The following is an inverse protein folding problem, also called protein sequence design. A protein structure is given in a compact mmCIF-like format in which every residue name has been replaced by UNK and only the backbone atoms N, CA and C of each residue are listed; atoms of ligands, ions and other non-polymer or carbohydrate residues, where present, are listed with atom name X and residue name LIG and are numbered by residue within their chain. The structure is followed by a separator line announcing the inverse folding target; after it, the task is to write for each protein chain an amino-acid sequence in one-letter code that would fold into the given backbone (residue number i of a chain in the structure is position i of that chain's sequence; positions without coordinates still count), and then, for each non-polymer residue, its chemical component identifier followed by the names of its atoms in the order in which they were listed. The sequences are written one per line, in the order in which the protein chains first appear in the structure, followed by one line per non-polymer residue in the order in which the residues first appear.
data_IF_218455531195
#
_entry.id   IF_218455531195
#
_cell.length_a   1.000
_cell.length_b   1.000
_cell.length_c   1.000
_cell.angle_alpha   90.00
_cell.angle_beta   90.00
_cell.angle_gamma   90.00
#
_symmetry.space_group_name_H-M   'P 1'
#
loop_
_entity.id
_entity.type
_entity.pdbx_description
1 polymer ?
#
# COMPACT_ATOMS: atom_id res chain seq x y z
N UNK A 1 -33.93 17.59 25.77
CA UNK A 1 -32.28 17.54 25.42
C UNK A 1 -32.08 16.55 24.26
N UNK A 2 -31.78 17.25 23.24
CA UNK A 2 -31.47 16.14 21.90
C UNK A 2 -30.73 15.33 22.36
N UNK A 3 -30.81 13.88 22.09
CA UNK A 3 -29.63 12.73 21.86
C UNK A 3 -28.98 13.12 21.22
N UNK A 4 -27.42 13.61 21.20
CA UNK A 4 -26.32 13.34 19.99
C UNK A 4 -26.06 12.22 19.25
N UNK A 5 -26.75 12.59 17.96
CA UNK A 5 -26.69 11.47 17.36
C UNK A 5 -25.43 11.35 16.57
N UNK A 6 -24.31 10.57 16.94
CA UNK A 6 -23.15 10.23 16.09
C UNK A 6 -23.28 9.58 14.52
N UNK A 7 -22.53 10.13 14.01
CA UNK A 7 -22.64 9.55 12.38
C UNK A 7 -22.17 8.25 12.11
N UNK A 8 -22.40 7.09 12.74
CA UNK A 8 -21.70 6.16 13.04
C UNK A 8 -21.72 5.36 11.80
N UNK A 9 -22.30 5.65 10.85
CA UNK A 9 -22.24 4.97 9.63
C UNK A 9 -20.35 5.22 8.85
N UNK A 10 -20.04 6.89 8.85
CA UNK A 10 -18.93 7.04 8.39
C UNK A 10 -17.66 6.74 9.55
N UNK A 11 -18.32 6.27 11.01
CA UNK A 11 -16.88 5.79 11.74
C UNK A 11 -16.88 4.34 11.49
N UNK A 12 -17.78 3.68 11.40
CA UNK A 12 -17.50 2.21 10.93
C UNK A 12 -17.08 2.13 9.66
N UNK A 13 -17.12 2.56 8.96
CA UNK A 13 -16.64 2.55 7.47
C UNK A 13 -15.20 3.09 7.28
N UNK A 14 -14.59 3.99 8.06
CA UNK A 14 -13.14 4.36 8.24
C UNK A 14 -12.69 3.63 9.08
N UNK A 15 -13.28 3.01 10.09
CA UNK A 15 -12.59 2.08 11.53
C UNK A 15 -12.42 1.02 10.42
N UNK A 16 -12.83 0.06 9.46
CA UNK A 16 -13.31 -0.97 8.32
C UNK A 16 -11.91 -0.38 7.65
N UNK A 17 -11.94 0.37 6.71
CA UNK A 17 -10.84 0.70 5.37
C UNK A 17 -9.66 0.89 6.38
N UNK A 18 -9.63 1.24 7.51
CA UNK A 18 -8.28 1.48 8.03
C UNK A 18 -7.67 -0.17 8.78
N UNK A 19 -8.42 -0.16 9.25
CA UNK A 19 -8.58 -2.00 9.64
C UNK A 19 -7.94 -2.61 8.71
N UNK A 20 -8.45 -2.39 7.66
CA UNK A 20 -8.38 -3.45 6.21
C UNK A 20 -6.98 -2.47 5.38
N UNK A 21 -6.46 -1.87 5.75
CA UNK A 21 -4.91 -0.91 4.82
C UNK A 21 -3.86 -1.82 6.15
N UNK A 22 -4.08 -1.70 7.55
CA UNK A 22 -3.12 -1.40 8.46
C UNK A 22 -2.57 -3.53 8.56
N UNK A 23 -4.14 -4.51 8.36
CA UNK A 23 -3.21 -5.69 8.10
C UNK A 23 -2.37 -6.48 7.20
N UNK A 24 -3.13 -5.57 5.67
CA UNK A 24 -2.36 -5.48 4.51
C UNK A 24 -0.53 -5.12 4.51
N UNK A 25 -0.93 -3.77 5.08
CA UNK A 25 0.69 -3.34 4.72
C UNK A 25 1.44 -4.06 5.96
N UNK A 26 0.79 -4.54 7.22
CA UNK A 26 1.62 -5.54 8.32
C UNK A 26 2.49 -6.98 7.52
N UNK A 27 1.30 -7.19 6.58
CA UNK A 27 1.88 -8.35 5.82
C UNK A 27 2.76 -8.36 4.74
N UNK A 28 3.67 -7.24 4.41
CA UNK A 28 4.28 -6.32 3.48
C UNK A 28 5.51 -6.22 3.67
N UNK A 29 6.02 -5.96 5.54
CA UNK A 29 7.02 -5.62 6.24
C UNK A 29 7.58 -6.72 6.20
N UNK A 30 9.15 -6.85 6.32
CA UNK A 30 10.20 -7.93 5.77
C UNK A 30 10.07 -8.74 7.26
N UNK A 31 9.92 -7.88 8.66
CA UNK A 31 9.80 -8.11 9.74
C UNK A 31 8.39 -8.43 10.84
N UNK A 32 7.30 -8.45 9.78
CA UNK A 32 6.05 -7.55 10.25
C UNK A 32 5.64 -6.34 11.43
N UNK A 33 7.07 -5.98 10.90
CA UNK A 33 6.80 -4.99 12.36
C UNK A 33 5.64 -3.69 11.75
N UNK A 34 4.87 -3.42 12.76
CA UNK A 34 3.30 -2.48 12.72
C UNK A 34 3.79 -1.38 12.77
N UNK A 35 3.38 -0.44 12.09
CA UNK A 35 3.52 1.06 12.24
C UNK A 35 2.85 1.42 13.15
N UNK A 36 3.60 1.90 14.42
CA UNK A 36 2.74 2.57 15.48
C UNK A 36 1.71 3.24 16.06
N UNK A 37 2.22 4.30 14.73
CA UNK A 37 1.19 5.53 14.60
C UNK A 37 -0.47 4.95 14.41
N UNK A 38 -0.41 4.47 13.57
CA UNK A 38 -2.04 4.34 13.54
C UNK A 38 -2.72 3.75 14.37
N UNK A 39 -1.73 2.85 15.74
CA UNK A 39 -2.67 1.97 16.65
C UNK A 39 -2.19 3.31 17.70
N UNK A 40 -1.51 3.94 17.72
CA UNK A 40 -1.48 5.22 18.74
C UNK A 40 -2.99 6.28 18.61
N UNK A 41 -2.75 6.85 17.36
CA UNK A 41 -4.20 7.24 17.16
C UNK A 41 -5.79 6.39 17.11
N UNK A 42 -5.46 5.13 16.80
CA UNK A 42 -6.63 4.46 17.22
C UNK A 42 -6.60 4.63 18.90
N UNK A 43 -6.13 4.18 19.55
CA UNK A 43 -5.89 4.13 21.44
C UNK A 43 -6.68 5.91 21.35
N UNK A 44 -6.37 6.67 20.87
CA UNK A 44 -6.82 8.26 21.47
C UNK A 44 -7.65 8.75 20.78
N UNK A 45 -8.25 7.94 19.44
CA UNK A 45 -9.84 8.02 19.57
C UNK A 45 -10.84 7.29 20.42
N UNK A 46 -10.48 5.70 20.91
CA UNK A 46 -11.36 5.05 21.80
C UNK A 46 -11.36 5.53 23.20
N UNK A 47 -9.90 6.86 23.55
CA UNK A 47 -10.15 7.66 24.46
C UNK A 47 -11.37 8.25 24.78
N UNK A 48 -11.36 9.36 23.46
CA UNK A 48 -12.70 10.13 23.27
C UNK A 48 -13.51 9.39 23.19
N UNK A 49 -14.11 8.39 22.55
CA UNK A 49 -14.97 7.81 22.83
C UNK A 49 -15.68 7.30 23.94
N UNK A 50 -14.98 6.99 24.68
CA UNK A 50 -15.03 6.17 26.36
C UNK A 50 -15.15 7.96 27.00
N UNK A 51 -14.74 8.81 27.04
CA UNK A 51 -15.03 10.19 27.52
C UNK A 51 -16.55 10.45 27.24
N UNK A 52 -16.86 9.95 25.97
CA UNK A 52 -17.79 10.70 25.58
C UNK A 52 -19.37 10.02 26.29
N UNK A 53 -19.12 8.61 26.79
CA UNK A 53 -20.50 7.83 26.84
C UNK A 53 -20.00 7.78 28.62
N UNK A 54 -18.87 8.27 28.85
CA UNK A 54 -18.92 8.73 30.50
C UNK A 54 -19.50 10.30 30.73
N UNK A 55 -18.99 10.85 29.63
CA UNK A 55 -19.84 11.89 30.14
C UNK A 55 -21.78 11.91 30.14
N UNK A 56 -22.34 10.80 29.14
CA UNK A 56 -23.67 10.52 28.85
C UNK A 56 -24.28 9.63 29.83
N UNK A 57 -22.97 8.83 30.54
CA UNK A 57 -23.64 7.97 31.89
C UNK A 57 -23.39 8.70 32.91
N UNK A 58 -23.26 10.18 33.11
CA UNK A 58 -22.88 11.21 34.19
C UNK A 58 -21.85 11.01 34.94
N UNK A 59 -20.89 9.66 34.35
CA UNK A 59 -19.26 9.50 35.44
C UNK A 59 -18.83 10.75 35.68
N UNK A 60 -19.10 12.12 34.51
CA UNK A 60 -18.09 12.69 34.92
C UNK A 60 -18.51 14.20 35.61
N UNK A 61 -17.69 14.53 36.45
CA UNK A 61 -18.22 15.61 37.20
C UNK A 61 -18.32 17.02 36.45
N UNK A 62 -18.16 16.94 34.94
CA UNK A 62 -18.78 18.10 34.35
C UNK A 62 -19.54 17.33 32.92
N UNK A 63 -20.92 17.52 33.60
CA UNK A 63 -22.18 17.36 32.62
C UNK A 63 -22.42 16.31 31.43
N UNK A 64 -23.70 15.85 31.41
CA UNK A 64 -24.11 15.44 30.50
C UNK A 64 -24.97 16.25 29.19
N UNK A 65 -23.45 17.63 28.83
CA UNK A 65 -24.04 18.43 28.54
C UNK A 65 -23.58 17.89 26.90
N UNK A 66 -24.32 17.91 25.30
CA UNK A 66 -24.53 17.38 24.98
C UNK A 66 -23.74 18.39 23.41
N UNK A 67 -23.24 19.09 23.98
CA UNK A 67 -21.91 20.09 23.32
C UNK A 67 -20.85 19.27 23.77
N UNK A 68 -20.00 18.87 24.97
CA UNK A 68 -18.91 18.22 24.86
C UNK A 68 -19.30 16.56 24.78
N UNK A 69 -19.87 15.74 24.89
CA UNK A 69 -20.66 14.52 24.07
C UNK A 69 -20.39 15.14 22.76
N UNK A 70 -20.61 15.86 21.41
CA UNK A 70 -20.24 16.44 20.63
C UNK A 70 -18.88 16.79 20.21
N UNK A 71 -18.21 17.42 20.80
CA UNK A 71 -16.93 17.34 20.92
C UNK A 71 -15.64 16.63 21.03
N UNK A 72 -16.18 15.27 21.51
CA UNK A 72 -15.70 14.33 21.82
C UNK A 72 -15.58 13.26 20.39
N UNK A 73 -17.04 13.41 20.10
CA UNK A 73 -17.05 12.57 18.85
C UNK A 73 -16.36 13.10 17.82
N UNK A 74 -16.24 14.09 17.43
CA UNK A 74 -15.41 14.97 16.47
C UNK A 74 -13.99 14.72 16.63
N UNK A 75 -13.55 14.62 18.18
CA UNK A 75 -11.81 14.91 18.37
C UNK A 75 -11.25 12.89 17.43
N UNK A 76 -12.45 12.32 18.62
CA UNK A 76 -12.32 10.80 18.00
C UNK A 76 -12.39 10.44 16.28
N UNK A 77 -13.42 11.02 15.38
CA UNK A 77 -12.99 11.29 14.07
C UNK A 77 -11.79 11.67 13.61
N UNK A 78 -11.77 13.48 14.35
CA UNK A 78 -9.83 13.52 13.35
C UNK A 78 -8.82 12.31 13.98
N UNK A 79 -8.80 11.75 15.20
CA UNK A 79 -8.10 10.74 15.34
C UNK A 79 -7.92 9.34 14.47
N UNK A 80 -9.20 9.16 14.02
CA UNK A 80 -9.27 7.90 13.13
C UNK A 80 -8.98 8.40 11.59
N UNK A 81 -9.03 9.64 11.55
CA UNK A 81 -8.94 10.51 9.91
C UNK A 81 -7.18 10.20 9.99
N UNK A 82 -6.59 10.62 11.25
CA UNK A 82 -4.80 10.74 10.86
C UNK A 82 -4.76 9.25 11.52
N UNK A 83 -4.77 8.21 11.71
CA UNK A 83 -4.48 7.16 11.87
C UNK A 83 -4.86 6.05 10.38
N UNK A 84 -6.55 6.36 9.70
CA UNK A 84 -6.29 6.21 8.29
C UNK A 84 -5.33 6.66 7.27
N UNK A 85 -4.77 7.91 7.64
CA UNK A 85 -4.12 8.19 6.05
C UNK A 85 -2.43 8.06 6.87
N UNK A 86 -1.92 7.98 7.90
CA UNK A 86 -0.78 7.22 8.21
C UNK A 86 -0.91 5.90 7.82
N UNK A 87 -1.67 5.28 8.41
CA UNK A 87 -1.93 3.57 7.48
C UNK A 87 -1.75 3.61 6.24
N UNK A 88 -2.78 4.43 5.50
CA UNK A 88 -2.54 4.50 3.77
C UNK A 88 -1.20 5.21 3.37
N UNK A 89 -0.53 5.81 3.83
CA UNK A 89 0.74 6.12 3.54
C UNK A 89 1.85 5.16 3.13
N UNK A 90 1.60 4.53 5.01
CA UNK A 90 2.63 3.55 5.32
C UNK A 90 2.42 2.51 4.29
N UNK A 91 1.47 1.84 4.07
CA UNK A 91 0.81 0.89 3.05
C UNK A 91 1.50 1.11 1.35
N UNK A 92 0.96 2.41 1.22
CA UNK A 92 1.51 2.38 -0.13
C UNK A 92 2.80 2.78 -0.32
N UNK A 93 3.69 3.15 0.72
CA UNK A 93 5.48 2.65 0.93
C UNK A 93 5.52 1.37 0.18
N UNK A 94 5.14 0.68 1.29
CA UNK A 94 5.63 -0.71 1.68
C UNK A 94 5.20 -2.20 0.41
N UNK A 95 3.82 -1.15 -0.45
CA UNK A 95 3.50 -2.00 -1.71
C UNK A 95 4.75 -1.68 -2.85
N UNK A 96 5.07 -0.33 -2.76
CA UNK A 96 6.06 0.08 -3.94
C UNK A 96 7.65 -1.02 -3.83
N UNK A 97 7.87 -0.58 -2.46
CA UNK A 97 9.80 -1.08 -2.09
C UNK A 97 8.91 -3.13 -2.22
N UNK A 98 7.67 -3.60 -2.09
CA UNK A 98 7.68 -4.86 -2.52
C UNK A 98 7.79 -5.52 -3.59
N UNK A 99 6.85 -4.66 -4.40
CA UNK A 99 7.38 -4.26 -5.89
C UNK A 99 8.70 -4.47 -6.33
N UNK A 100 10.05 -3.07 -5.78
CA UNK A 100 10.75 -3.05 -6.55
C UNK A 100 11.77 -4.72 -5.35
N UNK A 101 11.18 -4.98 -4.33
CA UNK A 101 12.11 -6.12 -4.31
C UNK A 101 11.68 -7.27 -4.84
N UNK A 102 10.53 -7.35 -5.28
CA UNK A 102 10.45 -9.10 -5.91
C UNK A 102 11.22 -8.77 -7.42
N UNK A 103 10.45 -7.64 -8.23
CA UNK A 103 11.04 -7.99 -9.63
C UNK A 103 12.53 -7.71 -9.56
N UNK A 104 13.37 -6.80 -9.04
CA UNK A 104 14.69 -6.29 -8.83
C UNK A 104 15.68 -7.93 -8.99
N UNK A 105 14.83 -9.08 -8.64
CA UNK A 105 15.57 -10.77 -9.03
C UNK A 105 15.72 -10.88 -10.80
N UNK A 106 15.01 -9.86 -11.30
CA UNK A 106 14.53 -10.67 -12.88
C UNK A 106 14.89 -9.63 -13.64
N UNK A 107 15.75 -9.95 -15.32
CA UNK A 107 15.78 -9.10 -15.86
C UNK A 107 14.37 -8.44 -16.51
N UNK A 108 15.32 -7.27 -17.64
CA UNK A 108 13.68 -6.53 -18.27
C UNK A 108 13.48 -7.54 -19.56
N UNK A 109 14.25 -8.70 -20.23
CA UNK A 109 13.69 -9.40 -20.87
C UNK A 109 12.50 -10.84 -20.44
N UNK A 110 13.05 -11.16 -18.80
CA UNK A 110 12.10 -11.50 -18.05
C UNK A 110 11.14 -11.31 -17.34
N UNK A 111 11.05 -9.62 -17.17
CA UNK A 111 9.88 -9.13 -16.78
C UNK A 111 8.45 -9.06 -17.94
N UNK A 112 9.27 -8.61 -18.98
CA UNK A 112 8.12 -8.36 -20.50
C UNK A 112 7.69 -10.14 -20.80
N UNK A 113 8.73 -10.94 -20.93
CA UNK A 113 8.24 -11.99 -21.46
C UNK A 113 7.08 -13.10 -21.00
N UNK A 114 6.84 -12.54 -18.92
CA UNK A 114 5.75 -13.20 -18.20
C UNK A 114 4.77 -12.12 -17.58
N UNK A 115 5.14 -10.76 -18.07
CA UNK A 115 3.94 -9.59 -17.57
C UNK A 115 3.97 -9.06 -18.57
N UNK A 116 4.00 -9.33 -20.02
CA UNK A 116 4.20 -8.23 -21.05
C UNK A 116 3.61 -6.72 -20.51
N UNK A 117 2.17 -6.74 -19.76
CA UNK A 117 1.73 -5.38 -19.42
C UNK A 117 2.34 -4.49 -18.47
N UNK A 118 3.23 -5.22 -17.86
CA UNK A 118 4.02 -4.65 -16.65
C UNK A 118 4.77 -3.28 -17.08
N UNK A 119 5.24 -2.76 -17.98
CA UNK A 119 6.14 -1.67 -18.61
C UNK A 119 5.14 -0.30 -19.17
N UNK A 120 3.92 -1.27 -19.67
CA UNK A 120 2.82 -0.65 -20.17
C UNK A 120 1.80 -0.11 -19.80
N UNK A 121 1.56 -0.91 -18.94
CA UNK A 121 0.36 -0.71 -17.67
C UNK A 121 0.71 0.03 -16.15
N UNK A 122 1.61 -1.57 -16.04
CA UNK A 122 1.24 -1.61 -14.65
C UNK A 122 2.06 -0.49 -13.83
N UNK A 123 3.37 -0.10 -14.39
CA UNK A 123 4.02 0.99 -14.10
C UNK A 123 3.55 2.57 -13.97
N UNK A 124 2.90 2.70 -15.26
CA UNK A 124 2.19 3.86 -15.48
C UNK A 124 1.47 4.11 -14.38
N UNK A 125 0.27 2.79 -14.12
CA UNK A 125 -0.70 3.32 -13.16
C UNK A 125 -0.26 3.25 -11.75
N UNK A 126 1.03 2.86 -11.29
CA UNK A 126 1.67 2.96 -9.91
C UNK A 126 2.07 4.01 -9.79
N UNK A 127 2.80 4.75 -10.89
CA UNK A 127 3.11 6.05 -10.92
C UNK A 127 2.16 6.91 -10.73
N UNK A 128 0.75 6.79 -11.26
CA UNK A 128 -0.39 8.04 -11.46
C UNK A 128 -1.06 7.97 -10.23
N UNK A 129 -1.03 6.37 -10.00
CA UNK A 129 -1.41 6.56 -8.66
C UNK A 129 -0.79 7.27 -7.53
N UNK A 130 0.78 7.03 -7.43
CA UNK A 130 1.71 8.21 -6.86
C UNK A 130 1.58 9.57 -6.83
N UNK A 131 1.24 10.01 -7.88
CA UNK A 131 0.89 11.85 -8.25
C UNK A 131 -0.49 11.81 -7.79
N UNK A 132 -1.17 10.85 -7.83
CA UNK A 132 -2.86 11.64 -7.11
C UNK A 132 -2.66 11.32 -5.42
N UNK A 133 -1.98 10.52 -4.74
CA UNK A 133 -1.73 10.35 -3.54
C UNK A 133 -1.17 11.65 -3.24
N UNK A 134 -0.38 12.65 -3.94
CA UNK A 134 0.35 13.37 -3.70
C UNK A 134 -0.31 14.66 -3.40
N UNK A 135 -0.80 14.25 -4.69
CA UNK A 135 -1.74 15.68 -4.96
C UNK A 135 -3.35 15.74 -3.64
N UNK A 136 -3.47 14.61 -3.28
CA UNK A 136 -4.37 14.69 -1.76
C UNK A 136 -3.61 14.89 -0.77
N UNK A 137 -2.41 14.71 -0.72
CA UNK A 137 -1.64 15.06 0.67
C UNK A 137 -0.96 16.57 0.57
N UNK A 138 -0.77 17.20 -0.67
CA UNK A 138 -1.18 18.38 -0.59
C UNK A 138 -1.89 19.32 -0.73
N UNK A 139 -3.23 18.56 -0.58
CA UNK A 139 -4.35 19.43 -0.62
C UNK A 139 -4.68 19.76 0.64
N UNK A 140 -4.09 18.35 1.67
CA UNK A 140 -5.37 18.51 3.33
C UNK A 140 -5.07 20.27 4.05
N UNK A 141 -4.30 20.74 3.56
CA UNK A 141 -4.18 21.99 4.17
C UNK A 141 -5.31 23.32 4.03
N UNK A 142 -6.28 22.50 2.51
CA UNK A 142 -6.89 23.43 1.94
C UNK A 142 -8.44 23.11 2.15
N UNK A 143 -8.78 21.63 2.84
CA UNK A 143 -10.24 21.08 3.24
C UNK A 143 -10.83 21.66 3.96
N UNK A 144 -11.98 22.43 3.48
CA UNK A 144 -12.60 23.56 4.82
C UNK A 144 -13.93 22.86 5.09
N UNK A 145 -14.29 21.68 4.65
CA UNK A 145 -15.73 21.36 5.04
C UNK A 145 -15.80 19.29 5.27
N UNK A 146 -16.35 19.31 6.35
CA UNK A 146 -16.70 18.16 6.79
C UNK A 146 -17.22 16.90 5.92
N UNK A 147 -18.00 17.17 5.02
CA UNK A 147 -17.80 15.92 3.99
C UNK A 147 -16.91 16.08 2.78
N UNK A 148 -16.23 16.79 2.59
CA UNK A 148 -15.16 16.76 2.11
C UNK A 148 -13.99 15.55 2.58
N UNK A 149 -13.77 15.42 3.19
CA UNK A 149 -13.08 14.47 4.41
C UNK A 149 -13.28 13.12 4.19
N UNK A 150 -14.87 12.45 3.86
CA UNK A 150 -15.15 11.24 3.96
C UNK A 150 -14.62 11.03 2.61
N UNK A 151 -15.16 11.71 1.75
CA UNK A 151 -14.76 11.34 0.21
C UNK A 151 -13.19 11.54 -0.09
N UNK A 152 -12.20 12.11 0.58
CA UNK A 152 -11.34 12.16 0.58
C UNK A 152 -10.39 10.87 0.99
N UNK A 153 -11.06 10.27 2.01
CA UNK A 153 -10.81 8.98 2.64
C UNK A 153 -10.88 8.15 1.52
N UNK A 154 -12.16 7.85 1.06
CA UNK A 154 -12.79 6.80 0.15
C UNK A 154 -11.64 6.82 -1.25
N UNK A 155 -11.44 8.48 -1.68
CA UNK A 155 -10.55 8.27 -3.23
C UNK A 155 -9.07 7.46 -2.40
N UNK A 156 -8.62 8.07 -1.55
CA UNK A 156 -7.03 7.55 -1.01
C UNK A 156 -7.22 5.82 -0.74
N UNK A 157 -8.61 5.62 -0.33
CA UNK A 157 -8.42 3.71 0.04
C UNK A 157 -8.96 3.15 -1.57
N UNK A 158 -9.46 4.21 -2.09
CA UNK A 158 -9.27 2.99 -3.82
C UNK A 158 -8.08 3.39 -4.36
N UNK A 159 -7.43 4.06 -4.09
CA UNK A 159 -6.05 4.33 -5.06
C UNK A 159 -4.89 3.31 -4.44
N UNK A 160 -5.28 3.26 -2.68
CA UNK A 160 -3.75 2.21 -2.08
C UNK A 160 -4.29 0.52 -2.69
N UNK A 161 -6.08 0.50 -2.69
CA UNK A 161 -6.38 -0.66 -3.03
C UNK A 161 -5.96 -0.89 -4.67
N UNK A 162 -5.78 0.04 -5.33
CA UNK A 162 -5.08 -0.35 -6.47
C UNK A 162 -3.74 -0.53 -6.67
N UNK A 163 -3.42 -0.06 -5.52
CA UNK A 163 -1.68 -1.03 -5.69
C UNK A 163 -1.53 -2.32 -4.73
N UNK A 164 -2.83 -2.55 -4.32
CA UNK A 164 -2.73 -3.97 -4.15
C UNK A 164 -2.89 -4.91 -5.21
N UNK A 165 -3.66 -4.32 -5.72
CA UNK A 165 -3.77 -5.16 -7.03
C UNK A 165 -3.13 -5.17 -7.97
N UNK A 166 -2.06 -4.34 -8.02
CA UNK A 166 -0.99 -4.33 -9.04
C UNK A 166 0.05 -5.21 -7.98
N UNK A 167 0.25 -5.25 -7.45
CA UNK A 167 1.33 -6.58 -6.44
C UNK A 167 0.55 -7.35 -6.45
N UNK A 168 -0.73 -7.89 -5.99
CA UNK A 168 -1.15 -8.83 -6.13
C UNK A 168 -0.88 -9.89 -7.74
N UNK A 169 -0.90 -8.67 -8.77
CA UNK A 169 -0.96 -9.23 -10.30
C UNK A 169 0.52 -9.75 -10.11
N UNK A 170 1.60 -8.94 -9.91
CA UNK A 170 3.21 -9.26 -9.79
C UNK A 170 2.88 -10.62 -8.55
N UNK A 171 2.74 -10.78 -7.64
CA UNK A 171 3.05 -11.72 -6.57
C UNK A 171 2.45 -13.04 -7.72
N UNK A 172 1.29 -13.04 -8.38
CA UNK A 172 0.88 -14.51 -8.85
C UNK A 172 1.69 -14.43 -10.21
N UNK A 173 2.68 -14.14 -10.70
CA UNK A 173 3.75 -14.19 -11.77
C UNK A 173 5.08 -14.59 -11.02
N UNK A 174 5.21 -14.67 -9.98
CA UNK A 174 6.52 -14.93 -9.35
C UNK A 174 6.99 -16.08 -9.73
N UNK A 175 6.20 -17.54 -9.71
CA UNK A 175 6.68 -18.93 -10.49
C UNK A 175 6.90 -18.66 -11.54
N UNK A 176 6.58 -17.91 -12.64
CA UNK A 176 6.66 -17.31 -14.15
C UNK A 176 8.10 -17.35 -14.49
N UNK A 177 8.47 -15.94 -13.61
CA UNK A 177 9.27 -15.57 -13.34
C UNK A 177 10.54 -16.08 -12.66
N UNK A 178 10.37 -16.86 -11.96
CA UNK A 178 11.36 -17.82 -11.55
C UNK A 178 12.06 -19.20 -12.55
N UNK A 179 10.63 -19.51 -13.41
CA UNK A 179 10.89 -20.44 -14.16
C UNK A 179 11.26 -20.21 -15.70
N UNK A 180 11.25 -18.82 -16.03
CA UNK A 180 11.77 -18.27 -17.35
C UNK A 180 13.25 -18.22 -16.50
N UNK A 181 13.34 -17.22 -15.74
CA UNK A 181 15.07 -16.96 -15.22
C UNK A 181 16.17 -18.30 -15.64
N UNK A 182 15.11 -19.44 -14.77
CA UNK A 182 16.22 -20.98 -14.79
C UNK A 182 16.23 -21.08 -16.10
N UNK A 183 15.40 -20.95 -16.87
CA UNK A 183 15.42 -21.77 -18.42
C UNK A 183 16.24 -20.56 -19.27
N UNK A 184 16.06 -19.66 -18.99
CA UNK A 184 17.41 -18.45 -19.55
C UNK A 184 18.98 -18.64 -19.16
N UNK A 185 18.96 -18.60 -18.09
CA UNK A 185 20.33 -19.14 -17.47
C UNK A 185 21.23 -20.52 -18.38
N UNK A 186 20.14 -21.55 -18.41
CA UNK A 186 20.27 -22.86 -19.12
C UNK A 186 20.89 -22.15 -20.63
N UNK A 187 20.27 -21.70 -21.10
CA UNK A 187 19.99 -21.35 -22.74
C UNK A 187 21.03 -20.52 -22.81
N UNK A 188 21.57 -19.75 -21.88
CA UNK A 188 23.05 -18.86 -21.90
C UNK A 188 23.89 -19.32 -21.75
N UNK A 189 23.89 -20.54 -20.97
CA UNK A 189 25.50 -21.45 -20.42
C UNK A 189 25.42 -22.26 -21.97
N UNK A 190 24.30 -22.75 -22.57
CA UNK A 190 24.32 -23.60 -23.53
C UNK A 190 25.28 -22.87 -24.78
N UNK A 191 24.65 -21.42 -25.19
CA UNK A 191 25.32 -20.76 -25.98
C UNK A 191 26.77 -20.55 -25.91
N UNK A 192 27.22 -20.05 -24.97
CA UNK A 192 28.07 -19.43 -24.25
C UNK A 192 29.42 -20.97 -24.75
N UNK A 193 29.23 -22.74 -23.90
CA UNK A 193 29.31 -23.68 -24.78
C UNK A 193 29.80 -23.62 -26.01
N UNK A 194 28.61 -23.57 -27.10
CA UNK A 194 28.85 -23.54 -28.50
C UNK A 194 29.76 -22.69 -29.21
N UNK A 195 29.59 -21.45 -28.53
CA UNK A 195 30.28 -20.13 -28.94
C UNK A 195 32.02 -20.66 -28.86
N UNK A 196 31.91 -21.34 -27.45
CA UNK A 196 33.58 -21.84 -27.73
C UNK A 196 33.62 -22.96 -28.06
N UNK A 197 32.89 -23.61 -28.06
CA UNK A 197 33.59 -24.97 -29.14
C UNK A 197 33.81 -24.64 -30.86
N UNK A 198 32.97 -23.97 -31.24
CA UNK A 198 32.75 -22.70 -32.77
C UNK A 198 34.14 -22.44 -32.73
N UNK A 199 35.02 -21.30 -31.32
CA UNK A 199 36.45 -20.36 -31.36
C UNK A 199 37.63 -21.70 -31.33
N UNK A 200 37.44 -22.93 -30.62
CA UNK A 200 38.10 -23.93 -30.25
C UNK A 200 38.47 -24.29 -32.33
N UNK A 201 37.25 -25.01 -33.20
CA UNK A 201 37.30 -25.36 -33.80
C UNK A 201 37.82 -24.58 -35.20
N UNK A 202 37.90 -23.12 -35.18
CA UNK A 202 37.97 -22.08 -36.57
C UNK A 202 39.75 -21.93 -35.61
N UNK A 203 40.38 -22.28 -34.71
CA UNK A 203 41.36 -22.01 -34.30
C UNK A 203 42.58 -23.35 -35.17
N UNK A 204 41.82 -23.98 -34.84
CA UNK A 204 42.40 -26.01 -35.33
C UNK A 204 42.57 -25.70 -36.82
N UNK A 205 41.16 -25.24 -37.66
CA UNK A 205 41.20 -25.24 -39.03
C UNK A 205 41.96 -24.40 -39.17
N UNK A 206 42.20 -22.72 -38.36
CA UNK A 206 43.91 -22.08 -39.28
C UNK A 206 44.98 -22.58 -39.26
N UNK A 207 45.49 -23.14 -37.86
CA UNK A 207 46.71 -23.79 -38.11
C UNK A 207 46.79 -25.34 -39.35
N UNK A 208 45.73 -25.75 -39.46
CA UNK A 208 45.81 -27.01 -40.40
C UNK A 208 45.65 -26.29 -41.74
N UNK A 209 45.38 -25.00 -42.08
CA UNK A 209 45.90 -24.11 -43.58
C UNK A 209 46.82 -23.50 -43.61
N UNK A 210 47.49 -23.00 -42.14
CA UNK A 210 49.21 -22.19 -42.55
C UNK A 210 49.91 -23.17 -42.18
#
# INVERSE_FOLDING_TARGET
MSEYNPPWEEIIRLHQNLKYIVLKAEELTKEKETYIQPILEQRDALDHFIRSKAAELGLLEKTKDSYYIEQQFEKMKGHLYRAFFDAADWASTSIRDEVDFVLSRYTHECIVAVIPEYYEEIIPSIDNISNKIALIRNGKDIAQEKNEIVEEVNRYFDLVDGLFTHLSKIKSKIRGLEDYRKRSLIEKWKNWIITLIIGVICIILGWLIN
#
